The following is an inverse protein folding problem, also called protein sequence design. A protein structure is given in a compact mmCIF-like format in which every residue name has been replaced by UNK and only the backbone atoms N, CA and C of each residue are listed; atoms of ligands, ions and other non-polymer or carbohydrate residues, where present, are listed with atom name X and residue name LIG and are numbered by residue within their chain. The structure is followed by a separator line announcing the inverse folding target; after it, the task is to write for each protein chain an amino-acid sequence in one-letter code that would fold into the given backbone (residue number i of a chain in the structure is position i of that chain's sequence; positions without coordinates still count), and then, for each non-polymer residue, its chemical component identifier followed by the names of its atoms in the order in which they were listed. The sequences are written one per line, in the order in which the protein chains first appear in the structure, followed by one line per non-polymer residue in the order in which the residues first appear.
data_IF_559598551503
#
_entry.id   IF_559598551503
#
_cell.length_a   1.000
_cell.length_b   1.000
_cell.length_c   1.000
_cell.angle_alpha   90.00
_cell.angle_beta   90.00
_cell.angle_gamma   90.00
#
_symmetry.space_group_name_H-M   'P 1'
#
loop_
_entity.id
_entity.type
_entity.pdbx_description
1 polymer ?
#
# COMPACT_ATOMS: atom_id res chain seq x y z
N UNK A 1 39.78 -4.92 5.24
CA UNK A 1 38.16 -4.23 4.86
C UNK A 1 37.54 -2.62 5.46
N UNK A 2 37.86 -1.96 4.15
CA UNK A 2 37.51 -0.49 4.56
C UNK A 2 36.78 0.11 3.13
N UNK A 3 35.39 0.25 3.08
CA UNK A 3 34.52 0.57 2.09
C UNK A 3 33.36 0.98 1.86
N UNK A 4 32.80 0.81 3.32
CA UNK A 4 31.21 1.42 3.22
C UNK A 4 31.42 3.52 3.66
N UNK A 5 32.66 3.74 4.27
CA UNK A 5 33.09 4.92 4.55
C UNK A 5 33.53 5.93 3.59
N UNK A 6 34.24 5.38 2.42
CA UNK A 6 34.50 6.07 1.23
C UNK A 6 33.64 6.19 -0.18
N UNK A 7 33.40 7.56 -0.32
CA UNK A 7 32.75 7.76 -1.80
C UNK A 7 33.51 6.76 -2.96
N UNK A 8 33.11 6.58 -3.75
CA UNK A 8 33.21 5.68 -5.34
C UNK A 8 34.77 6.02 -5.72
N UNK A 9 35.17 7.17 -5.27
CA UNK A 9 36.53 8.17 -5.05
C UNK A 9 37.69 6.89 -4.74
N UNK A 10 37.69 6.44 -3.88
CA UNK A 10 38.20 5.07 -2.85
C UNK A 10 38.16 3.93 -3.34
N UNK A 11 37.47 3.51 -4.23
CA UNK A 11 37.50 2.00 -5.16
C UNK A 11 38.51 2.03 -6.13
N UNK A 12 39.31 0.93 -6.25
CA UNK A 12 39.83 0.83 -7.57
C UNK A 12 38.85 0.33 -9.07
N UNK A 13 39.13 0.51 -10.11
CA UNK A 13 38.77 0.69 -11.26
C UNK A 13 37.96 -0.40 -11.71
N UNK A 14 38.34 -1.82 -11.27
CA UNK A 14 37.54 -2.96 -10.88
C UNK A 14 36.08 -2.99 -10.01
N UNK A 15 36.60 -2.67 -8.68
CA UNK A 15 35.48 -2.19 -7.63
C UNK A 15 34.49 -0.95 -8.09
N UNK A 16 34.91 0.10 -9.06
CA UNK A 16 34.11 0.80 -9.57
C UNK A 16 32.53 -0.10 -10.68
N UNK A 17 33.13 -0.52 -11.31
CA UNK A 17 32.55 -1.59 -12.63
C UNK A 17 31.77 -2.16 -11.84
N UNK A 18 32.20 -3.30 -11.04
CA UNK A 18 31.28 -4.38 -10.20
C UNK A 18 29.75 -3.37 -9.46
N UNK A 19 30.53 -2.37 -8.73
CA UNK A 19 29.54 -1.69 -7.98
C UNK A 19 28.54 -1.08 -9.32
N UNK A 20 29.01 -0.40 -10.01
CA UNK A 20 28.36 0.00 -11.62
C UNK A 20 27.43 -1.35 -12.05
N UNK A 21 28.00 -2.96 -11.96
CA UNK A 21 26.95 -3.98 -12.19
C UNK A 21 25.68 -4.26 -10.96
N UNK A 22 26.36 -3.89 -10.00
CA UNK A 22 25.26 -4.56 -8.79
C UNK A 22 24.17 -3.29 -9.00
N UNK A 23 24.58 -2.15 -8.89
CA UNK A 23 23.75 -0.80 -9.09
C UNK A 23 22.48 -1.29 -10.21
N UNK A 24 22.85 -2.02 -11.41
CA UNK A 24 22.12 -2.22 -12.24
C UNK A 24 21.06 -3.68 -11.79
N UNK A 25 21.97 -4.46 -11.37
CA UNK A 25 21.26 -5.49 -11.17
C UNK A 25 20.12 -5.11 -9.76
N UNK A 26 20.50 -4.51 -8.99
CA UNK A 26 19.44 -3.86 -8.07
C UNK A 26 18.06 -2.90 -9.04
N UNK A 27 18.47 -2.78 -9.21
CA UNK A 27 17.29 -1.79 -10.51
C UNK A 27 16.67 -2.75 -10.90
N UNK A 28 17.19 -3.71 -11.49
CA UNK A 28 16.60 -4.58 -12.68
C UNK A 28 15.60 -5.34 -11.81
N UNK A 29 16.13 -6.32 -10.23
CA UNK A 29 15.51 -6.45 -9.37
C UNK A 29 14.37 -6.27 -9.15
N UNK A 30 14.58 -5.01 -8.53
CA UNK A 30 13.49 -4.14 -8.21
C UNK A 30 12.11 -4.11 -9.07
N UNK A 31 12.29 -4.31 -9.99
CA UNK A 31 11.23 -3.80 -11.31
C UNK A 31 11.00 -4.72 -12.06
N UNK A 32 12.14 -5.88 -11.80
CA UNK A 32 11.82 -7.78 -12.57
C UNK A 32 12.17 -8.75 -11.93
N UNK A 33 12.74 -8.54 -10.48
CA UNK A 33 12.26 -9.57 -9.87
C UNK A 33 11.19 -10.22 -9.41
N UNK A 34 11.01 -11.18 -8.77
CA UNK A 34 10.10 -12.31 -8.68
C UNK A 34 8.96 -11.30 -7.22
N UNK A 35 9.24 -10.86 -6.35
CA UNK A 35 8.61 -10.05 -5.72
C UNK A 35 8.28 -8.70 -6.27
N UNK A 36 9.02 -8.45 -6.88
CA UNK A 36 8.40 -6.98 -7.41
C UNK A 36 7.27 -7.51 -8.65
N UNK A 37 7.29 -8.73 -9.10
CA UNK A 37 6.19 -9.21 -10.28
C UNK A 37 4.95 -9.85 -8.90
N UNK A 38 5.05 -10.25 -8.38
CA UNK A 38 3.73 -10.92 -7.15
C UNK A 38 3.78 -9.77 -6.15
N UNK A 39 4.11 -8.81 -6.09
CA UNK A 39 3.60 -7.46 -5.26
C UNK A 39 2.60 -6.29 -7.03
N UNK A 40 3.33 -6.50 -8.42
CA UNK A 40 2.45 -6.04 -9.04
C UNK A 40 0.75 -6.55 -9.81
N UNK A 41 1.49 -8.57 -9.48
CA UNK A 41 -0.59 -9.28 -9.53
C UNK A 41 -1.02 -8.98 -8.79
N UNK A 42 -0.59 -9.00 -7.52
CA UNK A 42 -1.43 -9.08 -6.18
C UNK A 42 -1.99 -7.76 -6.02
N UNK A 43 -1.47 -6.25 -6.95
CA UNK A 43 -2.12 -5.26 -6.44
C UNK A 43 -2.98 -5.10 -7.99
N UNK A 44 -2.87 -5.58 -9.23
CA UNK A 44 -3.60 -5.44 -10.21
C UNK A 44 -5.25 -6.70 -10.07
N UNK A 45 -4.61 -7.86 -9.08
CA UNK A 45 -5.88 -8.63 -8.46
C UNK A 45 -6.91 -7.54 -7.22
N UNK A 46 -6.22 -7.44 -6.35
CA UNK A 46 -6.85 -6.10 -5.59
C UNK A 46 -7.23 -4.97 -6.11
N UNK A 47 -7.25 -4.46 -7.09
CA UNK A 47 -7.74 -3.68 -8.00
C UNK A 47 -8.98 -3.90 -8.31
N UNK A 48 -8.93 -4.85 -9.31
CA UNK A 48 -10.02 -5.82 -10.04
C UNK A 48 -10.97 -6.32 -8.90
N UNK A 49 -10.48 -6.83 -8.00
CA UNK A 49 -11.45 -7.42 -6.99
C UNK A 49 -12.55 -5.99 -6.34
N UNK A 50 -11.49 -4.58 -6.50
CA UNK A 50 -12.42 -3.17 -5.65
C UNK A 50 -12.66 -2.49 -6.75
N UNK A 51 -12.51 -2.74 -8.20
CA UNK A 51 -13.23 -1.64 -9.07
C UNK A 51 -14.83 -1.26 -9.33
N UNK A 52 -15.42 -2.22 -8.43
CA UNK A 52 -16.91 -2.29 -8.39
C UNK A 52 -17.09 -1.72 -7.17
N UNK A 53 -15.96 -1.82 -5.89
CA UNK A 53 -16.57 -1.48 -4.34
C UNK A 53 -15.87 0.11 -4.15
N UNK A 54 -15.25 0.06 -5.16
CA UNK A 54 -14.59 1.65 -4.81
C UNK A 54 -15.83 2.70 -5.13
N UNK A 55 -16.43 2.70 -6.35
CA UNK A 55 -17.43 3.36 -6.75
C UNK A 55 -18.63 3.60 -5.49
N UNK A 56 -19.20 2.58 -4.91
CA UNK A 56 -19.94 1.81 -4.00
C UNK A 56 -19.55 3.22 -2.51
N UNK A 57 -18.22 2.28 -2.38
CA UNK A 57 -17.76 3.13 -0.78
C UNK A 57 -17.17 4.58 -0.88
N UNK A 58 -17.34 5.31 -1.77
CA UNK A 58 -17.54 7.00 -1.72
C UNK A 58 -18.58 7.23 -1.88
N UNK A 59 -20.20 7.14 -2.35
CA UNK A 59 -21.15 7.75 -2.48
C UNK A 59 -21.63 7.13 -1.02
N UNK A 60 -21.98 5.47 -0.50
CA UNK A 60 -22.45 5.08 0.49
C UNK A 60 -21.86 5.51 1.67
N UNK A 61 -20.37 5.97 1.87
CA UNK A 61 -19.29 5.78 2.86
C UNK A 61 -19.17 7.81 3.97
N UNK A 62 -19.25 8.52 3.07
CA UNK A 62 -19.53 9.44 3.82
C UNK A 62 -20.58 10.34 4.70
N UNK A 63 -21.45 9.61 4.50
CA UNK A 63 -23.21 10.06 4.78
C UNK A 63 -23.54 9.35 5.56
N UNK A 64 -23.52 8.33 5.83
CA UNK A 64 -24.02 6.72 6.00
C UNK A 64 -24.04 7.08 7.64
N UNK A 65 -25.25 7.80 8.12
CA UNK A 65 -25.46 7.59 9.86
C UNK A 65 -25.32 6.11 10.57
N UNK A 66 -25.57 5.66 11.74
CA UNK A 66 -25.13 4.76 12.42
C UNK A 66 -26.19 3.46 12.45
N UNK A 67 -26.28 2.81 12.29
CA UNK A 67 -27.26 1.65 11.82
C UNK A 67 -27.81 0.82 13.04
N UNK A 68 -27.68 1.12 14.65
CA UNK A 68 -28.35 1.17 15.56
C UNK A 68 -29.38 1.69 15.77
N UNK A 69 -30.28 0.92 16.30
CA UNK A 69 -31.74 1.42 16.41
C UNK A 69 -32.01 1.70 18.16
N UNK A 70 -32.67 2.81 18.12
CA UNK A 70 -32.70 2.57 19.66
C UNK A 70 -33.83 3.60 19.63
N UNK A 71 -34.58 2.65 20.75
CA UNK A 71 -35.96 3.16 21.04
C UNK A 71 -37.51 2.97 19.47
N UNK A 72 -36.91 2.07 19.13
CA UNK A 72 -37.67 1.68 17.09
C UNK A 72 -36.64 3.32 16.34
N UNK A 73 -36.06 4.31 16.92
CA UNK A 73 -35.37 5.36 15.96
C UNK A 73 -33.95 5.21 15.28
N UNK A 74 -33.54 5.69 14.12
CA UNK A 74 -32.85 5.03 13.96
C UNK A 74 -31.37 6.17 14.41
N UNK A 75 -30.69 6.05 14.94
CA UNK A 75 -29.58 6.74 15.36
C UNK A 75 -28.71 7.74 14.80
N UNK A 76 -28.52 9.01 14.73
CA UNK A 76 -28.12 10.11 14.00
C UNK A 76 -26.90 10.26 13.85
N UNK A 77 -25.80 9.75 14.87
CA UNK A 77 -24.97 9.67 15.08
C UNK A 77 -23.66 9.40 13.21
N UNK A 78 -23.14 9.78 13.07
CA UNK A 78 -22.03 9.22 11.66
C UNK A 78 -21.63 7.95 12.09
N UNK A 79 -21.76 6.95 11.37
CA UNK A 79 -21.23 5.69 10.80
C UNK A 79 -19.58 5.44 11.46
N UNK A 80 -18.80 4.73 11.94
CA UNK A 80 -17.79 4.67 11.32
C UNK A 80 -17.04 4.03 10.37
N UNK A 81 -16.57 4.32 9.08
CA UNK A 81 -15.94 3.48 7.90
C UNK A 81 -16.03 2.29 7.50
N UNK A 82 -15.45 1.45 8.65
CA UNK A 82 -15.68 -0.23 8.76
C UNK A 82 -16.58 -0.41 9.96
N UNK A 83 -17.24 -0.57 10.41
CA UNK A 83 -18.23 -1.24 11.46
C UNK A 83 -19.82 -0.06 11.32
N UNK A 84 -20.27 0.73 10.32
CA UNK A 84 -21.58 0.57 10.33
C UNK A 84 -21.96 1.36 11.22
N UNK A 85 -21.40 1.41 12.56
CA UNK A 85 -21.66 2.32 14.04
C UNK A 85 -21.03 2.76 14.13
N UNK A 86 -22.29 3.46 15.38
CA UNK A 86 -21.08 4.90 16.11
C UNK A 86 -20.15 4.58 16.80
N UNK A 87 -18.97 5.17 17.60
CA UNK A 87 -18.12 5.20 18.52
C UNK A 87 -19.10 4.37 20.02
N UNK A 88 -20.17 5.10 19.53
CA UNK A 88 -20.79 4.68 21.23
C UNK A 88 -21.34 3.19 20.91
N UNK A 89 -22.01 2.65 20.04
CA UNK A 89 -22.78 1.37 19.73
C UNK A 89 -21.46 0.49 18.99
N UNK A 90 -20.50 0.48 18.87
CA UNK A 90 -19.20 -0.34 18.67
C UNK A 90 -19.24 -1.60 20.08
#
# INVERSE_FOLDING_TARGET
GSSLLTGPEGLMAKERENLKRLKCLRRYRQRYGVEALLHRQLRERRVLATDGAAQQAHTTRSSQRCLAFVDDVRCSNPSLPLTRHCLTRI
#
